data_IF_346693608013
#
_entry.id   IF_346693608013
#
_cell.length_a   1.000
_cell.length_b   1.000
_cell.length_c   1.000
_cell.angle_alpha   90.00
_cell.angle_beta   90.00
_cell.angle_gamma   90.00
#
_symmetry.space_group_name_H-M   'P 1'
#
loop_
_entity.id
_entity.type
_entity.pdbx_description
1 polymer ?
#
# COMPACT_ATOMS: atom_id res chain seq x y z
N UNK A 1 5.30 -1.45 -4.14
CA UNK A 1 5.38 -2.95 -4.00
C UNK A 1 4.50 -2.32 -2.65
N UNK A 2 3.22 -2.92 -1.91
CA UNK A 2 3.19 -2.69 -1.11
C UNK A 2 3.36 -3.85 0.41
N UNK A 3 3.88 -3.35 1.55
CA UNK A 3 4.58 -4.22 2.15
C UNK A 3 3.72 -4.17 3.49
N UNK A 4 3.12 -3.72 3.62
CA UNK A 4 1.36 -3.49 4.87
C UNK A 4 0.45 -3.21 4.30
N UNK A 5 -0.66 -3.08 5.15
CA UNK A 5 -1.76 -1.98 4.93
C UNK A 5 -2.72 -2.92 3.65
N UNK A 6 -3.85 -2.07 3.24
CA UNK A 6 -4.88 -2.61 2.77
C UNK A 6 -5.13 -2.59 1.50
N UNK A 7 -3.85 -1.62 0.90
CA UNK A 7 -4.24 -1.26 -0.78
C UNK A 7 -3.29 -1.69 -1.46
N UNK A 8 -2.56 -2.78 -1.30
CA UNK A 8 -2.14 -4.11 -2.17
C UNK A 8 -2.67 -4.96 -2.82
N UNK A 9 -2.06 -5.05 -4.02
CA UNK A 9 -2.90 -6.58 -4.71
C UNK A 9 -1.48 -6.84 -5.72
N UNK A 10 -1.53 -8.37 -5.21
CA UNK A 10 -0.54 -9.07 -6.26
C UNK A 10 -1.30 -10.03 -7.27
N UNK A 11 -0.70 -9.83 -8.53
CA UNK A 11 -1.12 -9.95 -10.45
C UNK A 11 -0.60 -11.80 -10.40
N UNK A 12 -0.79 -12.39 -10.72
CA UNK A 12 -0.21 -13.61 -12.10
C UNK A 12 -0.73 -13.15 -13.37
N UNK A 13 0.50 -13.77 -14.03
CA UNK A 13 0.26 -14.09 -15.33
C UNK A 13 -0.49 -16.21 -15.90
N UNK A 14 -1.40 -16.03 -16.86
CA UNK A 14 -1.47 -17.46 -16.58
C UNK A 14 -1.27 -17.42 -18.71
N UNK A 15 -1.47 -18.93 -18.68
CA UNK A 15 -1.32 -18.99 -20.08
C UNK A 15 -1.57 -20.26 -20.30
N UNK A 16 -2.52 -20.08 -21.65
CA UNK A 16 -3.05 -21.81 -22.05
C UNK A 16 -1.98 -22.56 -22.73
N UNK A 17 -1.96 -23.70 -22.78
CA UNK A 17 -0.90 -24.76 -23.26
C UNK A 17 -1.13 -25.90 -23.56
N UNK A 18 -0.93 -26.89 -24.62
CA UNK A 18 -0.98 -27.77 -25.08
C UNK A 18 -0.93 -28.91 -24.15
N UNK A 19 -1.22 -29.79 -23.58
CA UNK A 19 -1.20 -31.11 -22.30
C UNK A 19 0.24 -31.43 -22.95
N UNK A 20 0.11 -32.05 -24.12
CA UNK A 20 0.80 -32.97 -24.72
C UNK A 20 2.55 -32.10 -24.93
N UNK A 21 2.34 -30.84 -25.89
CA UNK A 21 3.84 -30.50 -25.92
C UNK A 21 4.37 -29.04 -25.19
N UNK A 22 3.34 -29.12 -24.05
CA UNK A 22 3.34 -27.56 -23.16
C UNK A 22 3.74 -26.14 -24.40
N UNK A 23 3.49 -26.45 -25.25
CA UNK A 23 3.92 -25.46 -26.22
C UNK A 23 2.86 -24.14 -26.02
N UNK A 24 3.05 -23.20 -25.76
CA UNK A 24 1.99 -22.08 -25.91
C UNK A 24 0.86 -22.42 -26.93
N UNK A 25 -0.43 -22.33 -26.53
CA UNK A 25 -1.70 -22.18 -27.30
C UNK A 25 -2.34 -20.90 -27.23
N UNK A 26 -2.77 -20.46 -28.36
CA UNK A 26 -4.23 -19.55 -28.59
C UNK A 26 -5.01 -19.21 -27.13
N UNK A 27 -5.12 -18.43 -26.99
CA UNK A 27 -6.24 -17.88 -25.62
C UNK A 27 -7.66 -18.40 -25.77
N UNK A 28 -7.91 -18.49 -26.97
CA UNK A 28 -8.76 -19.15 -27.21
C UNK A 28 -9.02 -20.29 -27.13
N UNK A 29 -7.93 -21.25 -27.50
CA UNK A 29 -7.75 -22.56 -27.48
C UNK A 29 -8.77 -23.44 -25.66
N UNK A 30 -7.79 -22.64 -24.54
CA UNK A 30 -8.82 -22.48 -23.23
C UNK A 30 -10.06 -22.85 -23.31
N UNK A 31 -10.96 -23.40 -22.79
CA UNK A 31 -12.31 -23.24 -22.79
C UNK A 31 -12.75 -22.88 -21.45
N UNK A 32 -13.58 -21.83 -21.37
CA UNK A 32 -14.14 -21.09 -20.23
C UNK A 32 -13.47 -20.04 -19.57
N UNK A 33 -13.83 -19.27 -18.65
CA UNK A 33 -13.17 -18.45 -17.91
C UNK A 33 -11.71 -18.37 -17.54
N UNK A 34 -11.05 -17.54 -17.95
CA UNK A 34 -9.69 -17.62 -17.42
C UNK A 34 -9.44 -17.58 -15.91
N UNK A 35 -8.44 -17.93 -15.11
CA UNK A 35 -8.71 -18.01 -13.74
C UNK A 35 -7.87 -16.55 -13.27
N UNK A 36 -8.44 -16.09 -12.18
CA UNK A 36 -8.53 -14.54 -11.51
C UNK A 36 -6.49 -14.23 -12.04
N UNK A 37 -6.58 -12.92 -12.52
CA UNK A 37 -5.67 -12.91 -12.31
C UNK A 37 -4.88 -11.34 -11.62
N UNK A 38 -5.62 -10.83 -10.61
CA UNK A 38 -5.16 -10.59 -9.67
C UNK A 38 -6.19 -10.62 -8.60
N UNK A 39 -5.63 -10.19 -6.62
CA UNK A 39 -6.05 -10.72 -5.85
C UNK A 39 -5.53 -9.83 -5.00
N UNK A 40 -6.26 -9.24 -3.81
CA UNK A 40 -5.87 -8.31 -2.89
C UNK A 40 -4.38 -9.32 -2.02
N UNK A 41 -3.41 -8.26 -1.31
CA UNK A 41 -2.55 -9.19 -0.94
C UNK A 41 -3.22 -8.99 0.39
N UNK A 42 -2.10 -10.07 1.39
CA UNK A 42 -2.35 -10.38 2.59
C UNK A 42 -2.70 -9.36 3.79
N UNK A 43 -3.78 -9.46 4.62
CA UNK A 43 -3.51 -8.20 5.58
C UNK A 43 -2.06 -8.42 6.82
N UNK A 44 -0.98 -7.31 6.89
CA UNK A 44 -0.26 -7.42 7.80
C UNK A 44 -0.44 -5.87 7.88
N UNK A 45 -0.86 -5.74 9.26
CA UNK A 45 -0.89 -4.07 9.71
C UNK A 45 0.36 -3.28 9.49
N UNK A 46 0.35 -2.09 9.34
CA UNK A 46 1.60 -1.57 9.41
C UNK A 46 1.71 -0.75 10.43
N UNK A 47 3.28 -1.00 11.09
CA UNK A 47 4.08 -0.57 12.10
C UNK A 47 3.43 1.47 12.08
N UNK A 48 3.41 1.83 13.26
CA UNK A 48 3.44 3.21 13.13
C UNK A 48 4.80 3.92 12.44
N UNK A 49 6.33 2.96 11.92
CA UNK A 49 7.63 3.42 11.55
C UNK A 49 7.15 3.08 9.69
N UNK A 50 6.01 2.28 9.43
CA UNK A 50 6.15 1.77 8.18
C UNK A 50 5.24 2.78 7.46
N UNK A 51 4.55 3.67 8.14
CA UNK A 51 3.56 5.22 7.92
C UNK A 51 4.96 5.96 7.87
N UNK A 52 5.59 5.54 6.54
CA UNK A 52 7.02 6.53 5.99
C UNK A 52 6.49 7.17 5.44
N UNK A 53 5.01 7.80 4.86
CA UNK A 53 4.32 8.34 4.37
C UNK A 53 3.61 9.83 4.70
N UNK A 54 4.03 9.87 6.57
CA UNK A 54 3.47 10.91 7.40
C UNK A 54 4.33 12.18 6.72
N UNK A 55 3.55 13.15 5.93
CA UNK A 55 4.22 14.17 5.79
C UNK A 55 3.27 15.37 6.69
N UNK A 56 3.80 16.52 6.84
CA UNK A 56 3.03 17.69 7.37
C UNK A 56 2.02 18.17 6.28
N UNK A 57 1.13 18.96 6.41
CA UNK A 57 -0.58 19.10 6.09
C UNK A 57 -1.00 20.89 6.06
N UNK A 58 0.16 21.27 7.02
CA UNK A 58 0.25 22.46 7.37
C UNK A 58 1.45 23.26 6.97
N UNK A 59 1.27 24.57 6.16
CA UNK A 59 2.48 24.76 6.22
C UNK A 59 3.16 25.57 7.45
N UNK A 60 2.54 25.99 8.20
CA UNK A 60 3.59 26.35 9.68
C UNK A 60 3.59 25.34 11.10
N UNK A 61 3.42 23.90 10.17
CA UNK A 61 3.89 22.82 11.17
C UNK A 61 5.16 23.03 12.20
N UNK A 62 6.38 24.19 11.53
CA UNK A 62 7.21 24.31 12.34
C UNK A 62 6.91 25.44 13.67
N UNK A 63 6.17 25.87 13.43
CA UNK A 63 5.82 27.26 14.36
C UNK A 63 4.69 26.01 15.14
N UNK A 64 4.10 24.99 15.11
CA UNK A 64 3.30 24.22 15.57
C UNK A 64 4.57 23.20 16.52
N UNK A 65 5.44 22.88 16.21
CA UNK A 65 6.30 22.09 16.71
C UNK A 65 6.96 23.09 17.75
N UNK A 66 7.49 24.33 17.81
CA UNK A 66 8.20 25.52 18.68
C UNK A 66 6.80 25.54 19.58
N UNK A 67 5.88 25.36 19.66
CA UNK A 67 4.60 25.53 20.77
C UNK A 67 4.23 23.96 21.57
N UNK A 68 3.06 24.13 22.29
CA UNK A 68 2.53 23.29 22.81
C UNK A 68 1.43 22.92 22.23
N UNK A 69 1.15 23.28 20.86
CA UNK A 69 0.08 22.75 19.95
C UNK A 69 0.45 21.09 19.18
N UNK A 70 1.52 20.22 19.49
CA UNK A 70 1.78 18.88 19.49
C UNK A 70 0.63 18.13 20.21
N UNK A 71 0.72 18.60 21.60
CA UNK A 71 0.00 18.27 22.21
C UNK A 71 -1.80 17.91 21.85
N UNK A 72 -2.17 18.22 21.05
CA UNK A 72 -3.63 18.66 20.77
C UNK A 72 -3.75 17.19 19.80
N UNK A 73 -4.18 16.45 19.39
CA UNK A 73 -4.55 15.80 18.75
C UNK A 73 -4.57 16.19 16.96
N UNK A 74 -5.47 16.76 17.18
CA UNK A 74 -5.86 17.75 15.72
C UNK A 74 -4.63 17.99 14.84
N UNK A 75 -3.39 18.73 15.97
CA UNK A 75 -2.30 19.38 15.55
C UNK A 75 -1.38 18.04 14.98
N UNK A 76 -1.25 17.36 16.28
CA UNK A 76 -0.50 16.02 15.66
C UNK A 76 -0.93 15.48 14.82
N UNK A 77 -2.10 15.31 14.10
CA UNK A 77 -2.54 14.49 12.70
C UNK A 77 -2.10 15.04 11.45
N UNK A 78 -2.30 16.60 11.32
CA UNK A 78 -1.94 17.65 10.64
C UNK A 78 -0.22 17.76 10.13
N UNK A 79 0.30 18.04 11.17
CA UNK A 79 1.78 18.17 11.52
C UNK A 79 2.26 16.56 11.80
N UNK A 80 2.46 16.11 11.69
CA UNK A 80 2.95 14.70 11.80
C UNK A 80 3.95 14.62 11.94
N UNK A 81 4.96 15.00 10.95
CA UNK A 81 6.21 14.97 11.12
C UNK A 81 7.05 15.58 11.63
N UNK A 82 6.17 17.15 11.60
CA UNK A 82 6.59 18.19 12.81
C UNK A 82 6.90 17.37 14.31
N UNK A 83 5.89 16.70 14.58
CA UNK A 83 5.69 16.29 16.06
C UNK A 83 5.56 14.63 16.24
N UNK A 84 6.61 14.39 14.88
CA UNK A 84 6.83 12.67 15.51
C UNK A 84 7.81 13.39 16.33
N UNK A 85 8.66 14.02 16.70
CA UNK A 85 9.95 14.23 17.52
C UNK A 85 10.15 14.46 18.54
N UNK A 86 8.59 15.05 19.20
CA UNK A 86 8.74 15.44 20.69
C UNK A 86 8.57 13.92 21.43
N UNK A 87 9.50 13.69 22.29
CA UNK A 87 9.14 12.59 22.64
C UNK A 87 9.63 13.36 24.49
#
# INVERSE_FOLDING_TARGET
TASCGYRGFRSRSVQCIWHGSQEPAPFNACKGPPPTLSSPCGRTPCSDDDDEDCHDQLTYCDVIKETKLCEMSQFRLQCCASCGAYE
#
